data_IF_212101363630
#
_entry.id   IF_212101363630
#
_cell.length_a   1.000
_cell.length_b   1.000
_cell.length_c   1.000
_cell.angle_alpha   90.00
_cell.angle_beta   90.00
_cell.angle_gamma   90.00
#
_symmetry.space_group_name_H-M   'P 1'
#
loop_
_entity.id
_entity.type
_entity.pdbx_description
1 polymer ?
#
# COMPACT_ATOMS: atom_id res chain seq x y z
N UNK A 1 -36.82 12.59 38.20
CA UNK A 1 -36.26 13.26 37.36
C UNK A 1 -34.73 13.18 36.79
N UNK A 2 -33.74 11.86 36.73
CA UNK A 2 -32.15 12.18 35.77
C UNK A 2 -32.00 12.70 34.92
N UNK A 3 -31.30 13.03 34.31
CA UNK A 3 -31.13 13.15 32.84
C UNK A 3 -29.81 11.82 32.43
N UNK A 4 -30.74 10.41 31.81
CA UNK A 4 -29.70 9.94 31.09
C UNK A 4 -28.60 10.34 29.84
N UNK A 5 -27.81 10.60 30.04
CA UNK A 5 -26.77 10.59 29.19
C UNK A 5 -26.32 9.57 28.74
N UNK A 6 -27.09 9.29 27.56
CA UNK A 6 -27.06 8.30 26.22
C UNK A 6 -25.88 8.53 25.26
N UNK A 7 -24.88 8.15 25.96
CA UNK A 7 -24.01 7.70 24.89
C UNK A 7 -23.88 8.08 23.52
N UNK A 8 -22.42 9.14 23.02
CA UNK A 8 -22.88 9.65 21.76
C UNK A 8 -22.27 8.47 21.21
N UNK A 9 -23.33 8.49 20.40
CA UNK A 9 -23.20 7.24 19.15
C UNK A 9 -21.41 7.97 18.21
N UNK A 10 -20.83 6.76 18.02
CA UNK A 10 -19.35 6.84 17.56
C UNK A 10 -19.87 6.97 16.25
N UNK A 11 -20.25 8.06 15.77
CA UNK A 11 -20.64 7.89 14.15
C UNK A 11 -19.75 7.19 13.36
N UNK A 12 -19.84 6.46 12.09
CA UNK A 12 -19.24 5.78 11.61
C UNK A 12 -18.84 7.19 10.58
N UNK A 13 -17.50 7.43 10.45
CA UNK A 13 -16.87 8.17 9.58
C UNK A 13 -16.92 7.93 8.01
N UNK A 14 -17.31 8.84 7.63
CA UNK A 14 -17.52 8.41 5.78
C UNK A 14 -16.02 8.04 5.27
N UNK A 15 -16.26 7.19 4.46
CA UNK A 15 -14.80 6.89 3.88
C UNK A 15 -14.14 8.37 3.22
N UNK A 16 -14.37 9.21 2.65
CA UNK A 16 -14.06 10.25 2.06
C UNK A 16 -13.32 10.77 3.93
N UNK A 17 -13.59 11.14 4.57
CA UNK A 17 -13.21 11.85 6.48
C UNK A 17 -12.02 10.89 6.85
N UNK A 18 -12.28 9.37 6.48
CA UNK A 18 -11.23 8.64 6.85
C UNK A 18 -9.92 8.96 5.90
N UNK A 19 -10.12 8.95 4.56
CA UNK A 19 -8.96 9.73 3.44
C UNK A 19 -8.60 10.81 3.98
N UNK A 20 -9.07 11.69 4.01
CA UNK A 20 -8.75 13.23 4.02
C UNK A 20 -8.11 13.47 5.33
N UNK A 21 -8.32 12.24 6.33
CA UNK A 21 -7.39 12.57 7.56
C UNK A 21 -6.22 12.53 7.54
N UNK A 22 -5.15 13.78 7.26
CA UNK A 22 -3.79 13.03 7.28
C UNK A 22 -3.18 12.43 8.68
N UNK A 23 -4.14 11.82 9.59
CA UNK A 23 -3.91 10.91 10.62
C UNK A 23 -3.95 9.85 10.87
N UNK A 24 -5.10 9.40 9.75
CA UNK A 24 -5.45 8.33 9.44
C UNK A 24 -4.62 7.46 8.87
N UNK A 25 -3.50 6.37 9.95
CA UNK A 25 -3.07 5.51 8.92
C UNK A 25 -3.30 4.72 7.97
N UNK A 26 -4.91 4.53 7.33
CA UNK A 26 -5.31 4.37 6.07
C UNK A 26 -4.75 5.33 5.15
N UNK A 27 -5.32 6.39 5.11
CA UNK A 27 -4.43 7.26 4.17
C UNK A 27 -3.11 6.99 3.92
N UNK A 28 -1.66 6.74 4.98
CA UNK A 28 -0.84 6.56 4.19
C UNK A 28 -0.67 5.26 4.01
N UNK A 29 -1.02 4.34 4.45
CA UNK A 29 -1.18 3.10 3.19
C UNK A 29 -2.04 2.79 2.13
N UNK A 30 -2.53 3.71 1.94
CA UNK A 30 -3.08 4.08 0.67
C UNK A 30 -2.19 4.73 -0.54
N UNK A 31 -1.62 6.14 0.19
CA UNK A 31 -0.21 6.70 -0.34
C UNK A 31 0.37 5.83 -0.94
N UNK A 32 0.71 5.12 0.46
CA UNK A 32 2.21 3.83 0.65
C UNK A 32 1.78 2.90 -1.69
N UNK A 33 0.20 2.35 -1.23
CA UNK A 33 0.37 1.33 -2.05
C UNK A 33 -0.02 1.82 -3.45
N UNK A 34 -0.35 3.02 -3.47
CA UNK A 34 0.01 3.68 -4.74
C UNK A 34 1.08 4.13 -5.18
N UNK A 35 2.30 4.51 -4.37
CA UNK A 35 3.56 4.88 -4.75
C UNK A 35 4.10 3.14 -5.31
N UNK A 36 3.90 2.24 -4.31
CA UNK A 36 4.33 0.87 -4.56
C UNK A 36 3.71 0.18 -6.01
N UNK A 37 2.37 0.28 -6.38
CA UNK A 37 1.75 -0.03 -8.36
C UNK A 37 2.91 1.33 -9.16
N UNK A 38 2.69 2.49 -8.92
CA UNK A 38 3.83 3.15 -9.98
C UNK A 38 4.70 2.08 -10.22
N UNK A 39 6.10 2.32 -8.76
CA UNK A 39 6.78 1.26 -9.18
C UNK A 39 6.84 -0.22 -10.20
N UNK A 40 6.08 -0.72 -9.84
CA UNK A 40 5.66 -2.07 -10.02
C UNK A 40 5.06 -1.76 -11.66
N UNK A 41 4.38 -0.85 -11.93
CA UNK A 41 4.79 -0.26 -13.86
C UNK A 41 5.67 -0.11 -14.08
N UNK A 42 6.43 1.06 -13.21
CA UNK A 42 7.75 1.24 -14.17
C UNK A 42 8.70 -0.01 -14.06
N UNK A 43 8.53 -1.01 -13.08
CA UNK A 43 9.45 -2.28 -13.28
C UNK A 43 8.76 -3.35 -14.67
N UNK A 44 7.89 -3.73 -14.25
CA UNK A 44 7.04 -4.36 -15.27
C UNK A 44 7.69 -3.46 -17.46
N UNK A 45 8.40 -2.38 -17.16
CA UNK A 45 8.72 -1.60 -18.38
C UNK A 45 10.41 -1.97 -18.34
N UNK A 46 10.51 -2.01 -17.74
CA UNK A 46 12.00 -2.88 -17.62
C UNK A 46 12.43 -4.00 -17.25
N UNK A 47 11.27 -5.30 -17.57
CA UNK A 47 11.57 -6.44 -17.18
C UNK A 47 11.19 -7.11 -18.59
N UNK A 48 11.37 -7.68 -18.78
CA UNK A 48 10.74 -8.77 -19.82
C UNK A 48 9.36 -9.36 -19.72
N UNK A 49 8.54 -9.74 -20.46
CA UNK A 49 7.46 -10.13 -20.15
C UNK A 49 7.39 -10.97 -19.09
N UNK A 50 7.86 -12.43 -19.27
CA UNK A 50 8.15 -13.17 -18.17
C UNK A 50 8.26 -12.83 -16.81
N UNK A 51 9.65 -12.25 -16.79
CA UNK A 51 10.34 -11.43 -15.34
C UNK A 51 8.92 -10.47 -14.80
N UNK A 52 8.39 -9.42 -15.66
CA UNK A 52 7.21 -9.03 -15.29
C UNK A 52 6.23 -9.03 -14.46
N UNK A 53 5.81 -10.46 -15.12
CA UNK A 53 4.22 -11.29 -14.20
C UNK A 53 4.87 -11.53 -12.79
N UNK A 54 6.11 -12.26 -12.97
CA UNK A 54 6.95 -13.13 -11.02
C UNK A 54 7.01 -12.23 -10.53
N UNK A 55 7.64 -10.67 -10.76
CA UNK A 55 8.30 -9.89 -9.82
C UNK A 55 7.22 -9.19 -9.17
N UNK A 56 6.70 -8.49 -7.60
CA UNK A 56 6.36 -7.76 -7.29
C UNK A 56 7.27 -6.72 -6.35
N UNK A 57 6.70 -5.21 -6.14
CA UNK A 57 7.61 -4.56 -5.29
C UNK A 57 6.78 -5.09 -4.03
N UNK A 58 7.44 -5.57 -2.81
CA UNK A 58 7.74 -5.48 -1.50
C UNK A 58 7.62 -4.21 -0.64
N UNK A 59 8.73 -3.94 -0.94
CA UNK A 59 9.32 -2.09 -0.27
C UNK A 59 10.21 -1.62 -0.94
N UNK A 60 10.52 0.09 -0.33
CA UNK A 60 11.68 0.43 -0.35
C UNK A 60 12.62 0.94 1.05
N UNK A 61 13.58 0.54 0.92
CA UNK A 61 14.15 1.10 2.37
C UNK A 61 15.36 1.48 2.22
N UNK A 62 15.69 2.21 2.78
CA UNK A 62 17.21 2.88 2.86
C UNK A 62 17.92 3.22 1.24
N UNK A 63 16.79 3.51 0.39
CA UNK A 63 17.49 3.97 -1.52
C UNK A 63 17.05 2.35 -1.76
N UNK A 64 17.12 1.27 -1.51
CA UNK A 64 17.15 0.09 -2.13
C UNK A 64 15.64 -0.41 -2.10
N UNK A 65 15.53 -0.83 -3.53
CA UNK A 65 13.97 -1.38 -4.00
C UNK A 65 14.32 -2.86 -3.68
N UNK A 66 13.28 -3.49 -3.05
CA UNK A 66 13.27 -4.85 -2.27
C UNK A 66 11.90 -5.28 -2.60
N UNK A 67 12.40 -6.39 -4.01
CA UNK A 67 11.50 -7.22 -4.92
C UNK A 67 10.99 -8.15 -4.60
N UNK A 68 9.75 -9.06 -4.55
CA UNK A 68 9.46 -10.37 -4.33
C UNK A 68 9.34 -11.51 -5.95
N UNK A 69 10.03 -12.15 -5.57
CA UNK A 69 9.87 -13.59 -6.98
C UNK A 69 9.38 -14.71 -6.35
N UNK A 70 8.39 -15.81 -6.68
CA UNK A 70 8.60 -16.82 -6.46
C UNK A 70 9.44 -17.90 -7.19
N UNK A 71 10.72 -17.18 -7.77
CA UNK A 71 11.27 -18.17 -8.40
C UNK A 71 12.77 -17.94 -7.45
N UNK A 72 13.35 -18.87 -7.04
CA UNK A 72 15.05 -18.42 -6.88
C UNK A 72 15.88 -18.40 -8.16
N UNK A 73 15.63 -18.64 -9.47
CA UNK A 73 16.18 -18.63 -10.92
C UNK A 73 16.07 -17.23 -11.37
N UNK A 74 14.60 -16.30 -11.06
CA UNK A 74 14.11 -15.07 -11.70
C UNK A 74 15.27 -14.26 -10.55
N UNK A 75 15.50 -14.45 -9.11
CA UNK A 75 16.16 -13.78 -8.33
C UNK A 75 17.56 -13.50 -8.89
N UNK A 76 18.42 -14.61 -8.99
CA UNK A 76 19.74 -14.11 -9.19
C UNK A 76 20.07 -13.82 -10.99
N UNK A 77 19.13 -13.69 -11.50
CA UNK A 77 18.79 -12.69 -12.71
C UNK A 77 18.82 -11.63 -12.79
N UNK A 78 18.38 -10.21 -11.83
CA UNK A 78 18.17 -9.19 -11.43
C UNK A 78 19.65 -8.97 -10.79
#
# INVERSE_FOLDING_TARGET
MPPSNYSKKRGARTVNAILGSRSGRVGEILSQARAMAGLEQKLARLLDAEMAEQVRVATVRQGVLVLVTPSAALATRL
#
